data_IF_506263385423
#
_entry.id   IF_506263385423
#
_cell.length_a   1.000
_cell.length_b   1.000
_cell.length_c   1.000
_cell.angle_alpha   90.00
_cell.angle_beta   90.00
_cell.angle_gamma   90.00
#
_symmetry.space_group_name_H-M   'P 1'
#
loop_
_entity.id
_entity.type
_entity.pdbx_description
1 polymer ?
#
# COMPACT_ATOMS: atom_id res chain seq x y z
N UNK A 1 -36.30 15.33 53.80
CA UNK A 1 -35.20 15.94 52.95
C UNK A 1 -34.25 13.85 53.10
N UNK A 2 -33.49 13.51 54.33
CA UNK A 2 -32.93 12.75 54.30
C UNK A 2 -32.88 11.56 53.53
N UNK A 3 -34.30 10.89 53.24
CA UNK A 3 -34.47 9.71 52.43
C UNK A 3 -34.30 9.95 51.04
N UNK A 4 -34.57 11.18 50.89
CA UNK A 4 -34.78 11.29 48.95
C UNK A 4 -32.90 12.20 48.75
N UNK A 5 -32.03 12.73 49.62
CA UNK A 5 -30.52 12.33 49.63
C UNK A 5 -30.54 10.86 49.66
N UNK A 6 -30.57 9.57 50.30
CA UNK A 6 -30.20 8.67 50.62
C UNK A 6 -30.17 7.88 48.83
N UNK A 7 -31.38 7.90 48.04
CA UNK A 7 -32.08 7.49 47.28
C UNK A 7 -31.42 8.42 45.92
N UNK A 8 -31.15 9.82 46.21
CA UNK A 8 -30.19 10.20 45.12
C UNK A 8 -28.97 9.23 45.36
N UNK A 9 -27.98 9.49 46.28
CA UNK A 9 -26.30 9.37 46.72
C UNK A 9 -26.95 7.33 45.54
N UNK A 10 -27.61 6.65 45.82
CA UNK A 10 -27.81 5.42 45.30
C UNK A 10 -28.20 5.21 43.81
N UNK A 11 -28.58 6.24 43.51
CA UNK A 11 -29.34 6.14 41.99
C UNK A 11 -27.62 6.64 40.99
N UNK A 12 -26.87 7.68 41.76
CA UNK A 12 -26.06 7.74 41.36
C UNK A 12 -24.66 7.26 41.23
N UNK A 13 -24.48 6.33 42.31
CA UNK A 13 -23.68 4.92 42.43
C UNK A 13 -23.96 3.92 41.14
N UNK A 14 -25.36 4.35 41.06
CA UNK A 14 -25.51 3.02 40.29
C UNK A 14 -25.64 3.30 38.77
N UNK A 15 -25.36 4.79 37.94
CA UNK A 15 -25.20 5.60 37.09
C UNK A 15 -23.29 5.42 36.72
N UNK A 16 -23.17 5.84 37.87
CA UNK A 16 -21.43 5.52 37.69
C UNK A 16 -20.87 4.36 37.49
N UNK A 17 -21.58 3.43 37.93
CA UNK A 17 -21.35 2.02 37.62
C UNK A 17 -21.88 1.36 36.16
N UNK A 18 -23.21 1.75 36.24
CA UNK A 18 -23.17 1.36 34.43
C UNK A 18 -21.90 2.41 33.62
N UNK A 19 -21.97 3.85 34.18
CA UNK A 19 -21.06 4.14 32.64
C UNK A 19 -19.12 3.43 32.57
N UNK A 20 -19.21 3.07 33.85
CA UNK A 20 -17.77 2.40 33.48
C UNK A 20 -18.51 0.92 33.35
N UNK A 21 -18.71 -0.05 33.37
CA UNK A 21 -19.06 -1.15 32.46
C UNK A 21 -18.90 -0.91 31.28
N UNK A 22 -19.97 -0.07 30.74
CA UNK A 22 -20.17 0.32 29.28
C UNK A 22 -18.50 0.76 28.83
N UNK A 23 -17.88 2.01 29.31
CA UNK A 23 -16.80 2.05 28.61
C UNK A 23 -15.76 1.12 29.00
N UNK A 24 -15.72 0.18 29.88
CA UNK A 24 -14.93 -1.18 29.61
C UNK A 24 -14.86 -2.07 28.96
N UNK A 25 -16.44 -2.15 28.86
CA UNK A 25 -16.44 -3.34 27.47
C UNK A 25 -16.80 -2.45 25.92
N UNK A 26 -16.38 -1.36 25.68
CA UNK A 26 -15.97 -0.66 24.74
C UNK A 26 -14.66 -0.57 24.21
N UNK A 27 -13.77 -0.56 25.20
CA UNK A 27 -12.50 -0.91 25.25
C UNK A 27 -11.78 -2.23 25.11
N UNK A 28 -12.60 -2.97 25.40
CA UNK A 28 -12.38 -4.76 25.33
C UNK A 28 -13.22 -4.90 24.02
N UNK A 29 -14.14 -4.39 23.14
CA UNK A 29 -14.27 -4.76 21.56
C UNK A 29 -13.33 -4.61 20.73
N UNK A 30 -12.63 -2.56 21.14
CA UNK A 30 -11.86 -1.82 20.03
C UNK A 30 -10.36 -2.43 20.04
N UNK A 31 -9.84 -3.52 21.25
CA UNK A 31 -8.87 -4.17 21.46
C UNK A 31 -8.90 -5.70 21.12
N UNK A 32 -10.15 -5.89 20.43
CA UNK A 32 -10.09 -7.22 19.76
C UNK A 32 -10.33 -7.08 18.24
N UNK A 33 -11.21 -6.01 17.74
CA UNK A 33 -11.00 -5.89 16.24
C UNK A 33 -9.29 -5.11 16.61
N UNK A 34 -8.51 -4.84 17.02
CA UNK A 34 -7.00 -4.36 16.74
C UNK A 34 -6.57 -5.69 17.12
N UNK A 35 -6.71 -6.51 18.24
CA UNK A 35 -6.09 -7.64 17.94
C UNK A 35 -6.44 -9.02 16.66
N UNK A 36 -7.20 -8.55 16.15
CA UNK A 36 -8.17 -9.49 14.79
C UNK A 36 -7.33 -9.16 14.09
N UNK A 37 -7.03 -7.74 13.62
CA UNK A 37 -6.29 -7.26 12.30
C UNK A 37 -4.66 -7.23 12.94
N UNK A 38 -3.76 -7.30 13.77
CA UNK A 38 -3.02 -7.59 13.89
C UNK A 38 -2.76 -9.09 13.80
N UNK A 39 -3.56 -10.05 14.28
CA UNK A 39 -3.38 -11.35 14.01
C UNK A 39 -3.81 -11.91 12.48
N UNK A 40 -4.54 -11.33 11.83
CA UNK A 40 -4.50 -11.26 10.13
C UNK A 40 -3.65 -10.63 9.71
N UNK A 41 -2.71 -9.61 10.09
CA UNK A 41 -1.64 -9.53 9.16
C UNK A 41 -0.36 -10.37 9.76
N UNK A 42 -0.58 -11.10 10.81
CA UNK A 42 0.82 -12.46 10.75
C UNK A 42 0.21 -13.76 10.80
N UNK A 43 -1.22 -13.62 10.15
CA UNK A 43 -1.68 -14.99 9.17
C UNK A 43 -2.02 -15.27 7.90
N UNK A 44 -1.74 -13.84 6.96
CA UNK A 44 -1.35 -14.18 5.61
C UNK A 44 -0.50 -15.83 5.45
N UNK A 45 -0.99 -16.84 4.89
CA UNK A 45 0.07 -17.77 5.33
C UNK A 45 1.23 -17.53 4.19
N UNK A 46 2.43 -17.55 5.39
CA UNK A 46 3.62 -17.84 4.60
C UNK A 46 3.18 -19.09 4.38
N UNK A 47 3.40 -19.40 3.16
CA UNK A 47 3.28 -20.64 2.46
C UNK A 47 4.96 -20.91 2.50
N UNK A 48 5.68 -22.01 2.89
CA UNK A 48 6.54 -22.71 2.94
C UNK A 48 7.12 -22.25 1.30
N UNK A 49 7.95 -21.02 0.78
CA UNK A 49 8.60 -21.01 -0.33
C UNK A 49 10.20 -20.81 0.62
N UNK A 50 10.94 -21.54 0.13
CA UNK A 50 12.19 -21.16 -0.14
C UNK A 50 12.74 -19.55 -0.05
N UNK A 51 13.23 -18.46 0.95
CA UNK A 51 13.35 -17.49 0.80
C UNK A 51 14.11 -16.39 -0.49
N UNK A 52 13.07 -17.03 -1.33
CA UNK A 52 13.49 -16.24 -2.73
C UNK A 52 13.47 -14.71 -2.71
N UNK A 53 14.32 -13.82 -2.26
CA UNK A 53 14.22 -12.63 -1.76
C UNK A 53 13.83 -12.17 -3.47
N UNK A 54 12.38 -11.25 -3.25
CA UNK A 54 11.80 -10.79 -4.06
C UNK A 54 13.04 -9.76 -5.17
N UNK A 55 12.85 -10.20 -6.87
CA UNK A 55 13.60 -9.15 -7.38
C UNK A 55 13.17 -7.99 -7.76
N UNK A 56 14.16 -7.05 -7.76
CA UNK A 56 13.54 -5.25 -8.37
C UNK A 56 14.63 -5.23 -9.46
N UNK A 57 14.17 -4.81 -10.67
CA UNK A 57 14.84 -3.78 -11.56
C UNK A 57 14.17 -2.55 -11.94
N UNK A 58 15.51 -2.06 -11.62
CA UNK A 58 15.09 -0.19 -12.12
C UNK A 58 15.56 -0.35 -13.13
N UNK A 59 14.30 0.38 -14.18
CA UNK A 59 14.79 0.80 -15.90
C UNK A 59 14.61 2.65 -15.86
N UNK A 60 15.81 3.28 -16.38
CA UNK A 60 15.67 4.87 -17.02
C UNK A 60 17.42 4.85 -17.33
N UNK A 61 17.33 6.13 -17.83
CA UNK A 61 18.45 6.89 -18.66
C UNK A 61 19.12 7.54 -17.19
N UNK A 62 20.65 7.27 -17.46
CA UNK A 62 21.45 8.16 -16.61
C UNK A 62 21.28 7.80 -15.12
N UNK A 63 20.58 6.51 -14.14
CA UNK A 63 20.46 5.96 -12.99
C UNK A 63 21.57 5.94 -12.16
N UNK A 64 22.52 6.48 -12.38
CA UNK A 64 24.32 6.57 -12.00
C UNK A 64 24.21 8.07 -10.98
N UNK A 65 23.24 8.68 -11.77
CA UNK A 65 23.44 9.95 -11.41
C UNK A 65 22.43 10.44 -9.82
N UNK A 66 22.27 8.86 -9.18
CA UNK A 66 21.64 9.14 -8.02
C UNK A 66 19.83 9.46 -8.12
N UNK A 67 19.22 9.75 -8.76
CA UNK A 67 17.84 10.73 -8.77
C UNK A 67 16.94 9.32 -8.60
N UNK A 68 17.03 8.46 -8.32
CA UNK A 68 16.54 7.27 -8.04
C UNK A 68 16.92 6.51 -6.62
N UNK A 69 17.86 7.15 -5.90
CA UNK A 69 18.66 6.58 -4.51
C UNK A 69 17.49 6.34 -4.00
N UNK A 70 16.41 6.77 -3.29
CA UNK A 70 15.59 6.45 -2.39
C UNK A 70 14.57 5.32 -3.03
N UNK A 71 14.58 4.94 -4.26
CA UNK A 71 13.78 4.29 -4.56
C UNK A 71 14.19 2.54 -4.34
N UNK A 72 16.13 2.49 -4.49
CA UNK A 72 16.75 1.41 -4.24
C UNK A 72 16.31 1.48 -2.81
N UNK A 73 16.88 2.20 -1.86
CA UNK A 73 16.76 2.76 -0.73
C UNK A 73 15.55 1.68 0.21
N UNK A 74 14.59 2.29 -0.39
CA UNK A 74 13.01 1.89 0.49
C UNK A 74 12.80 0.44 -0.44
N UNK A 75 13.11 -0.17 -1.59
CA UNK A 75 13.24 -1.78 -2.06
C UNK A 75 14.01 -2.91 -1.23
N UNK A 76 15.22 -1.89 -1.34
CA UNK A 76 16.20 -2.60 0.25
C UNK A 76 15.92 -2.87 1.22
N UNK A 77 14.96 -1.83 1.99
CA UNK A 77 14.56 -1.71 3.35
C UNK A 77 13.49 -2.77 3.16
N UNK A 78 12.29 -3.03 2.14
CA UNK A 78 11.18 -3.94 1.75
C UNK A 78 11.94 -5.27 1.71
N UNK A 79 13.10 -5.83 1.65
CA UNK A 79 13.57 -6.86 1.65
C UNK A 79 13.62 -6.95 0.38
N UNK A 80 13.38 -6.74 -1.14
CA UNK A 80 13.73 -6.79 -2.13
C UNK A 80 14.96 -6.45 -2.45
N UNK A 81 15.78 -7.39 -3.79
CA UNK A 81 17.07 -7.33 -4.06
C UNK A 81 17.30 -6.46 -5.60
N UNK A 82 18.24 -5.86 -5.69
CA UNK A 82 18.35 -5.26 -6.83
C UNK A 82 19.04 -5.84 -7.74
N UNK A 83 18.61 -6.44 -9.15
CA UNK A 83 18.87 -7.54 -10.09
C UNK A 83 18.80 -6.75 -11.87
N UNK A 84 19.44 -5.57 -12.10
CA UNK A 84 19.14 -4.87 -13.20
C UNK A 84 19.42 -6.47 -14.64
N UNK A 85 19.98 -7.41 -14.60
CA UNK A 85 20.50 -8.59 -15.38
C UNK A 85 19.54 -9.35 -15.01
N UNK A 86 18.12 -9.48 -14.17
CA UNK A 86 17.32 -10.64 -13.97
C UNK A 86 16.50 -10.75 -14.64
N UNK A 87 16.88 -11.93 -15.86
CA UNK A 87 15.64 -12.56 -16.28
C UNK A 87 14.34 -12.82 -15.30
N UNK A 88 14.56 -13.08 -14.44
CA UNK A 88 13.12 -13.47 -13.23
C UNK A 88 13.37 -12.23 -12.20
N UNK A 89 12.28 -11.39 -12.73
CA UNK A 89 11.95 -10.01 -11.87
C UNK A 89 10.43 -10.24 -11.11
N UNK A 90 10.09 -9.53 -9.68
CA UNK A 90 9.03 -9.02 -9.02
C UNK A 90 8.48 -7.85 -9.48
N UNK A 91 9.45 -6.90 -9.51
CA UNK A 91 9.32 -5.45 -9.74
C UNK A 91 10.26 -4.87 -10.50
N UNK A 92 9.57 -4.39 -11.82
CA UNK A 92 9.77 -3.07 -13.00
C UNK A 92 9.39 -2.00 -12.10
N UNK A 93 11.11 -1.06 -11.64
CA UNK A 93 9.93 0.39 -11.31
C UNK A 93 11.07 1.28 -12.60
N UNK A 94 10.29 2.01 -13.47
CA UNK A 94 10.80 2.53 -14.51
C UNK A 94 10.78 4.00 -14.18
N UNK A 95 11.13 4.99 -14.77
CA UNK A 95 11.54 6.53 -14.62
C UNK A 95 10.91 6.47 -15.95
N UNK A 96 10.95 6.19 -17.06
CA UNK A 96 10.52 6.77 -18.22
C UNK A 96 9.49 5.74 -18.57
N UNK A 97 8.20 5.68 -18.80
CA UNK A 97 7.33 4.94 -20.03
C UNK A 97 8.38 3.77 -20.87
N UNK A 98 7.87 2.83 -20.31
CA UNK A 98 8.79 1.83 -20.02
C UNK A 98 7.60 0.79 -21.90
N UNK A 99 6.60 0.74 -22.13
CA UNK A 99 6.08 0.17 -23.01
C UNK A 99 6.52 0.04 -24.45
N UNK A 100 6.83 1.12 -25.19
CA UNK A 100 7.69 1.18 -26.15
C UNK A 100 8.33 0.39 -26.38
N UNK A 101 9.43 0.65 -25.63
CA UNK A 101 11.21 -0.39 -25.48
C UNK A 101 11.17 -1.44 -25.01
N UNK A 102 10.62 -1.53 -24.22
CA UNK A 102 10.22 -2.85 -23.14
C UNK A 102 9.32 -3.68 -23.96
N UNK A 103 8.64 -3.55 -24.77
CA UNK A 103 7.27 -3.87 -25.43
C UNK A 103 7.49 -5.60 -25.02
N UNK A 104 8.60 -6.17 -25.83
CA UNK A 104 8.97 -7.76 -25.51
C UNK A 104 8.62 -8.50 -24.47
N UNK A 105 8.77 -7.61 -23.15
CA UNK A 105 9.20 -8.08 -22.09
C UNK A 105 7.92 -7.87 -21.76
N UNK A 106 7.14 -6.70 -21.61
CA UNK A 106 6.00 -6.31 -20.60
C UNK A 106 4.75 -6.64 -21.43
N UNK A 107 4.68 -7.16 -22.62
CA UNK A 107 3.62 -7.51 -23.03
C UNK A 107 2.97 -9.05 -22.52
N UNK A 108 3.73 -9.81 -21.86
CA UNK A 108 3.72 -11.17 -21.55
C UNK A 108 3.81 -11.19 -19.92
N UNK A 109 3.01 -10.31 -19.06
CA UNK A 109 3.63 -10.71 -17.78
C UNK A 109 3.34 -11.44 -16.73
N UNK A 110 4.42 -11.99 -16.43
CA UNK A 110 3.80 -13.09 -15.19
C UNK A 110 2.84 -12.66 -13.80
N UNK A 111 2.30 -13.43 -13.46
CA UNK A 111 1.09 -12.67 -12.14
C UNK A 111 1.70 -11.98 -11.64
N UNK A 112 3.11 -12.86 -10.97
CA UNK A 112 3.86 -11.94 -9.85
C UNK A 112 4.57 -10.64 -10.52
N UNK A 113 4.63 -10.26 -11.25
CA UNK A 113 5.61 -9.31 -11.84
C UNK A 113 4.71 -8.43 -12.01
N UNK A 114 5.26 -7.21 -11.66
CA UNK A 114 4.66 -5.63 -11.20
C UNK A 114 5.36 -4.49 -12.19
N UNK A 115 4.75 -3.37 -12.89
CA UNK A 115 5.48 -2.50 -13.36
C UNK A 115 5.13 -1.26 -12.38
N UNK A 116 5.68 -0.12 -11.99
CA UNK A 116 5.14 0.97 -12.04
C UNK A 116 3.69 1.93 -12.52
N UNK A 117 3.99 1.40 -14.05
CA UNK A 117 3.52 2.43 -14.76
C UNK A 117 2.10 1.64 -15.66
N UNK A 118 0.98 2.00 -16.18
CA UNK A 118 -0.05 1.44 -16.90
C UNK A 118 0.26 2.01 -18.46
N UNK A 119 0.03 0.92 -19.40
CA UNK A 119 -0.40 1.18 -20.65
C UNK A 119 -1.16 2.21 -21.20
N UNK A 120 -0.59 3.15 -21.64
CA UNK A 120 -1.23 4.12 -22.97
C UNK A 120 -1.52 5.28 -21.46
N UNK A 121 -1.50 5.07 -20.49
CA UNK A 121 -1.34 6.98 -19.63
C UNK A 121 -0.04 8.02 -20.00
N UNK A 122 0.74 7.06 -20.99
CA UNK A 122 1.33 8.68 -21.62
C UNK A 122 0.44 9.21 -22.31
N UNK A 123 -0.62 8.82 -23.08
CA UNK A 123 -1.54 9.62 -24.15
C UNK A 123 -2.09 10.78 -23.76
N UNK A 124 -2.15 10.92 -22.20
CA UNK A 124 -3.26 11.57 -21.47
C UNK A 124 -2.05 12.20 -20.69
N UNK A 125 -0.85 11.81 -20.49
CA UNK A 125 0.09 12.53 -19.21
C UNK A 125 1.07 13.22 -20.30
N UNK A 126 1.17 13.49 -21.36
CA UNK A 126 1.92 14.20 -22.09
C UNK A 126 1.12 15.21 -22.78
N UNK A 127 2.05 16.71 -22.57
CA UNK A 127 1.06 17.64 -23.49
C UNK A 127 0.63 17.87 -24.94
N UNK A 128 1.84 17.19 -25.51
CA UNK A 128 1.60 17.05 -26.91
C UNK A 128 0.09 16.24 -27.23
N UNK A 129 0.76 14.76 -26.70
CA UNK A 129 -0.33 14.03 -27.55
C UNK A 129 -1.33 14.39 -26.73
N UNK A 130 -1.68 15.15 -25.38
CA UNK A 130 -3.18 15.13 -24.85
C UNK A 130 -3.82 16.50 -25.48
N UNK A 131 -2.88 17.22 -26.09
CA UNK A 131 -3.56 18.39 -27.00
C UNK A 131 -3.94 17.75 -28.26
N UNK A 132 -2.99 16.69 -29.50
CA UNK A 132 -3.50 16.45 -29.80
C UNK A 132 -4.59 15.24 -30.26
N UNK A 133 -4.60 14.78 -28.97
CA UNK A 133 -5.76 13.40 -28.77
C UNK A 133 -7.17 13.66 -29.25
N UNK A 134 -7.55 14.73 -29.92
CA UNK A 134 -9.04 14.92 -29.75
C UNK A 134 -9.61 14.73 -29.48
N UNK A 135 -10.01 14.57 -28.16
CA UNK A 135 -11.02 14.21 -26.95
C UNK A 135 -11.55 14.98 -26.53
N UNK A 136 -12.92 14.93 -26.35
CA UNK A 136 -13.66 16.07 -26.37
C UNK A 136 -13.99 17.38 -25.74
N UNK A 137 -13.49 17.17 -24.78
CA UNK A 137 -13.22 18.15 -23.78
C UNK A 137 -11.83 18.83 -23.78
N UNK A 138 -10.64 18.70 -24.46
CA UNK A 138 -9.33 19.12 -24.58
C UNK A 138 -9.37 19.92 -25.88
N UNK A 139 -8.75 21.88 -25.32
CA UNK A 139 -9.12 22.65 -27.01
C UNK A 139 -7.96 22.04 -27.62
N UNK A 140 -8.46 22.55 -29.15
CA UNK A 140 -7.60 22.55 -30.02
C UNK A 140 -6.12 23.42 -30.35
#
# INVERSE_FOLDING_TARGET
IQCFIHSYEKYNALSVLIAVVSVITIVIIAADECRQCFIKLKSEPQSNKETHLKKFWVYGKNIQTGYLKEVFTILERLGYENNPNATEWDLLWAHEYPFRKLHSQLNNLKPHQKVNHFPGCGYITNKVDLATSGLKYIPP
#
